data_IF_266297872586
#
_entry.id   IF_266297872586
#
_cell.length_a   1.000
_cell.length_b   1.000
_cell.length_c   1.000
_cell.angle_alpha   90.00
_cell.angle_beta   90.00
_cell.angle_gamma   90.00
#
_symmetry.space_group_name_H-M   'P 1'
#
loop_
_entity.id
_entity.type
_entity.pdbx_description
1 polymer ?
#
# COMPACT_ATOMS: atom_id res chain seq x y z
N UNK A 1 -12.96 -16.80 -2.49
CA UNK A 1 -12.59 -15.83 -2.39
C UNK A 1 -10.90 -15.92 -1.59
N UNK A 2 -10.25 -16.88 -0.64
CA UNK A 2 -9.04 -17.10 0.03
C UNK A 2 -8.35 -17.44 -1.46
N UNK A 3 -8.67 -18.26 -2.42
CA UNK A 3 -7.60 -18.74 -2.91
C UNK A 3 -7.06 -17.34 -3.92
N UNK A 4 -8.22 -16.51 -4.53
CA UNK A 4 -7.98 -15.34 -5.37
C UNK A 4 -7.46 -14.18 -4.29
N UNK A 5 -7.51 -14.33 -3.05
CA UNK A 5 -7.09 -13.09 -2.36
C UNK A 5 -5.42 -13.67 -1.99
N UNK A 6 -5.08 -14.91 -2.13
CA UNK A 6 -3.72 -15.31 -2.02
C UNK A 6 -2.96 -15.31 -3.12
N UNK A 7 -3.32 -15.16 -4.20
CA UNK A 7 -2.96 -15.20 -5.78
C UNK A 7 -2.52 -13.48 -6.05
N UNK A 8 -3.26 -12.66 -5.38
CA UNK A 8 -3.10 -11.30 -5.57
C UNK A 8 -2.22 -10.61 -4.83
N UNK A 9 -2.45 -11.04 -3.18
CA UNK A 9 -1.55 -10.42 -2.57
C UNK A 9 0.10 -10.46 -2.29
N UNK A 10 0.20 -11.71 -3.14
CA UNK A 10 1.74 -12.35 -2.99
C UNK A 10 2.41 -11.39 -4.17
N UNK A 11 2.12 -11.17 -5.27
CA UNK A 11 2.89 -10.33 -6.33
C UNK A 11 2.43 -8.73 -5.79
N UNK A 12 1.58 -8.44 -5.06
CA UNK A 12 1.61 -6.93 -4.00
C UNK A 12 2.77 -6.49 -3.24
N UNK A 13 3.12 -7.33 -2.68
CA UNK A 13 3.73 -7.62 -1.29
C UNK A 13 5.12 -7.60 -1.79
N UNK A 14 5.53 -8.67 -3.29
CA UNK A 14 7.16 -8.64 -4.05
C UNK A 14 6.84 -7.24 -4.58
N UNK A 15 6.33 -6.36 -5.04
CA UNK A 15 5.97 -5.00 -5.68
C UNK A 15 6.17 -3.97 -4.91
N UNK A 16 5.69 -4.03 -3.06
CA UNK A 16 5.26 -2.70 -2.70
C UNK A 16 6.46 -2.78 -2.05
N UNK A 17 7.91 -3.44 -2.38
CA UNK A 17 9.42 -3.07 -1.86
C UNK A 17 9.44 -3.37 -0.69
N UNK A 18 8.61 -4.70 -0.03
CA UNK A 18 9.04 -5.61 1.16
C UNK A 18 10.23 -6.30 1.08
N UNK A 19 11.10 -6.25 0.22
CA UNK A 19 12.34 -7.31 -0.26
C UNK A 19 12.88 -6.12 -0.91
N UNK A 20 12.61 -4.85 -0.93
CA UNK A 20 13.73 -3.67 -1.53
C UNK A 20 14.13 -3.03 -1.03
N UNK A 21 15.08 -2.34 -0.66
CA UNK A 21 14.87 -0.79 -0.07
C UNK A 21 14.69 0.14 -0.81
N UNK A 22 13.79 0.97 -1.19
CA UNK A 22 13.58 2.00 -2.24
C UNK A 22 14.78 2.52 -2.06
N UNK A 23 15.49 3.35 -1.73
CA UNK A 23 16.85 3.96 -1.39
C UNK A 23 17.93 3.12 -1.99
N UNK A 24 18.21 2.14 -2.37
CA UNK A 24 19.08 1.53 -3.15
C UNK A 24 18.46 1.67 -4.52
N UNK A 25 17.68 1.48 -5.12
CA UNK A 25 17.35 1.29 -6.39
C UNK A 25 17.55 2.65 -7.25
N UNK A 26 18.26 2.53 -8.13
CA UNK A 26 18.62 3.85 -9.18
C UNK A 26 16.96 4.48 -9.66
N UNK A 27 17.40 5.97 -9.70
CA UNK A 27 16.37 6.18 -10.62
C UNK A 27 16.18 5.92 -12.05
N UNK A 28 15.22 5.24 -12.71
CA UNK A 28 13.48 6.06 -12.27
C UNK A 28 12.74 4.83 -11.64
N UNK A 29 13.84 3.34 -11.13
CA UNK A 29 12.59 2.14 -10.44
C UNK A 29 12.27 2.68 -9.08
N UNK A 30 12.68 3.88 -8.13
CA UNK A 30 12.30 4.29 -7.25
C UNK A 30 11.00 5.57 -7.67
N UNK A 31 11.10 6.23 -8.62
CA UNK A 31 9.82 6.73 -8.71
C UNK A 31 8.65 6.04 -8.90
N UNK A 32 8.58 4.99 -9.76
CA UNK A 32 7.24 3.94 -10.13
C UNK A 32 7.27 2.82 -8.96
N UNK A 33 8.15 3.00 -7.84
CA UNK A 33 7.56 2.19 -6.55
C UNK A 33 6.41 3.23 -5.58
N UNK A 34 7.21 4.65 -5.83
CA UNK A 34 6.58 5.64 -5.05
C UNK A 34 5.04 6.05 -5.39
N UNK A 35 4.69 5.85 -6.43
CA UNK A 35 3.34 5.53 -7.26
C UNK A 35 2.09 4.66 -6.33
N UNK A 36 3.17 3.83 -5.62
CA UNK A 36 2.13 2.24 -4.87
C UNK A 36 1.78 2.87 -3.37
N UNK A 37 0.60 3.36 -2.97
CA UNK A 37 0.38 3.65 -1.70
C UNK A 37 1.05 2.14 -0.94
N UNK A 38 1.20 1.07 -0.84
CA UNK A 38 1.97 0.07 -0.16
C UNK A 38 3.43 0.34 -0.01
N UNK A 39 4.12 1.12 -0.75
CA UNK A 39 5.46 0.67 -0.66
C UNK A 39 5.11 1.99 0.10
N UNK A 40 4.81 2.70 0.59
CA UNK A 40 4.62 4.30 1.21
C UNK A 40 4.17 3.87 2.99
N UNK A 41 3.56 2.75 2.92
CA UNK A 41 3.36 1.93 4.54
C UNK A 41 4.62 1.24 4.38
N UNK A 42 4.83 0.44 3.94
CA UNK A 42 6.68 -0.16 4.34
C UNK A 42 7.50 0.32 4.50
N UNK A 43 7.63 1.60 3.66
CA UNK A 43 8.50 3.06 4.37
C UNK A 43 8.48 3.23 5.88
N UNK A 44 7.27 3.54 6.12
CA UNK A 44 6.79 3.97 6.94
C UNK A 44 7.23 3.03 8.08
N UNK A 45 6.86 1.85 7.97
CA UNK A 45 7.04 0.75 8.72
C UNK A 45 8.53 0.65 9.22
N UNK A 46 9.35 0.64 7.80
CA UNK A 46 10.52 0.94 8.47
C UNK A 46 11.10 2.10 9.19
N UNK A 47 10.79 3.02 9.14
CA UNK A 47 11.01 4.23 9.66
C UNK A 47 10.88 4.27 11.23
N UNK A 48 10.00 3.72 11.54
CA UNK A 48 9.77 3.29 12.47
C UNK A 48 10.38 2.42 13.60
N UNK A 49 11.07 1.44 12.95
CA UNK A 49 12.29 0.59 13.11
C UNK A 49 13.31 1.42 13.04
N UNK A 50 13.67 1.63 12.05
CA UNK A 50 14.96 2.17 11.66
C UNK A 50 15.30 3.43 12.00
N UNK A 51 14.32 4.22 12.15
CA UNK A 51 14.67 5.87 12.26
C UNK A 51 14.35 6.38 11.02
N UNK A 52 14.53 7.73 10.61
CA UNK A 52 13.71 8.37 9.65
C UNK A 52 14.97 8.55 8.32
N UNK A 53 14.78 8.10 7.22
CA UNK A 53 15.31 8.38 5.99
C UNK A 53 14.99 9.05 5.14
N UNK A 54 15.79 9.96 5.21
CA UNK A 54 15.86 11.55 4.18
C UNK A 54 15.58 10.96 3.27
N UNK A 55 16.18 9.82 2.37
CA UNK A 55 15.79 9.48 1.15
C UNK A 55 14.58 8.97 0.14
N UNK A 56 13.67 8.27 1.06
CA UNK A 56 12.88 7.82 0.95
C UNK A 56 11.08 8.56 0.13
N UNK A 57 11.33 9.67 0.09
CA UNK A 57 10.39 10.40 -0.33
C UNK A 57 9.28 10.44 -0.16
N UNK A 58 8.88 9.67 1.10
CA UNK A 58 7.37 9.68 1.71
C UNK A 58 6.39 10.50 1.54
N UNK A 59 5.06 10.47 1.33
CA UNK A 59 4.32 11.66 1.12
C UNK A 59 2.89 10.70 1.92
N UNK A 60 3.08 11.41 2.71
CA UNK A 60 2.25 10.66 3.96
C UNK A 60 0.54 11.65 3.70
N UNK A 61 0.20 12.55 2.75
CA UNK A 61 -0.89 13.17 2.24
C UNK A 61 -1.20 12.35 1.52
N UNK A 62 -0.40 11.65 0.51
CA UNK A 62 -0.65 10.73 -0.83
C UNK A 62 -1.44 9.25 -0.27
N UNK A 63 -0.90 8.86 1.19
CA UNK A 63 -0.69 7.82 1.54
C UNK A 63 -2.42 8.01 2.17
N UNK A 64 -2.75 9.04 3.27
CA UNK A 64 -3.80 9.62 3.88
C UNK A 64 -5.45 9.36 2.52
N UNK A 65 -4.92 9.88 1.79
CA UNK A 65 -6.32 10.29 0.62
C UNK A 65 -6.66 8.49 0.08
N UNK A 66 -5.46 8.00 -0.05
CA UNK A 66 -5.92 6.69 -0.79
C UNK A 66 -6.35 5.78 0.07
N UNK A 67 -6.01 6.52 1.83
CA UNK A 67 -6.46 4.70 2.93
C UNK A 67 -7.80 5.77 2.91
N UNK A 68 -7.98 6.78 2.90
CA UNK A 68 -9.63 7.34 2.99
C UNK A 68 -10.62 7.16 1.44
N UNK A 69 -10.42 7.04 0.62
CA UNK A 69 -10.62 6.72 -0.73
C UNK A 69 -10.49 4.93 -0.75
N UNK A 70 -10.14 3.82 -0.18
CA UNK A 70 -10.08 2.47 -0.22
C UNK A 70 -11.38 2.02 1.03
N UNK A 71 -11.38 3.27 2.17
CA UNK A 71 -12.09 2.81 2.96
C UNK A 71 -13.63 3.31 2.56
N UNK A 72 -13.22 4.57 2.22
CA UNK A 72 -15.19 5.42 1.26
C UNK A 72 -15.50 3.72 0.44
N UNK A 73 -14.81 3.54 -0.54
CA UNK A 73 -15.40 2.06 -1.32
C UNK A 73 -15.46 0.99 -0.96
N UNK A 74 -14.84 0.81 0.49
CA UNK A 74 -15.10 -0.80 0.87
C UNK A 74 -16.26 -0.26 1.83
N UNK A 75 -16.80 0.91 2.14
CA UNK A 75 -17.78 1.72 2.78
C UNK A 75 -19.12 1.54 2.10
N UNK A 76 -18.98 2.34 0.71
CA UNK A 76 -19.89 2.23 -0.13
C UNK A 76 -20.15 0.51 -0.70
N UNK A 77 -19.22 -0.43 -0.62
CA UNK A 77 -19.63 -1.54 -1.24
C UNK A 77 -20.42 -2.36 -0.20
N UNK A 78 -19.87 -1.89 1.15
CA UNK A 78 -20.65 -2.62 2.03
C UNK A 78 -22.08 -1.91 2.40
N UNK A 79 -22.64 -0.41 2.39
CA UNK A 79 -24.20 -0.27 2.09
C UNK A 79 -24.66 -0.24 0.89
N UNK A 80 -24.08 -0.79 -0.46
CA UNK A 80 -25.06 -0.85 -1.54
C UNK A 80 -25.39 -2.38 -1.89
N UNK A 81 -24.11 -3.16 -1.64
CA UNK A 81 -24.46 -4.95 -2.09
C UNK A 81 -24.99 -5.36 -0.95
N UNK A 82 -26.50 -5.47 -0.34
CA UNK A 82 -27.20 -5.93 0.31
C UNK A 82 -26.98 -7.47 0.78
N UNK A 83 -25.96 -8.43 0.02
CA UNK A 83 -25.53 -9.46 0.16
C UNK A 83 -24.84 -9.79 1.87
N UNK A 84 -24.54 -8.29 2.13
CA UNK A 84 -23.81 -8.75 3.35
C UNK A 84 -25.12 -8.23 5.17
N UNK A 85 -26.25 -7.95 4.53
CA UNK A 85 -27.04 -7.81 5.56
C UNK A 85 -27.76 -9.01 5.87
N UNK A 86 -27.49 -10.25 5.28
CA UNK A 86 -28.82 -11.28 5.52
C UNK A 86 -28.04 -13.04 5.82
N UNK A 87 -26.16 -12.88 6.16
CA UNK A 87 -25.43 -13.69 6.53
C UNK A 87 -24.78 -13.70 8.10
#
# INVERSE_FOLDING_TARGET
YEKLYSIVTKPLLLLSGVFYVPSLLPSPFREYMLLNPLTHVVILLREGFYGQSPLDGVDRFYLAEWSACLLFVGMLTFTLIPFARER
#
